data_IF_549468143951
#
_entry.id   IF_549468143951
#
_cell.length_a   1.000
_cell.length_b   1.000
_cell.length_c   1.000
_cell.angle_alpha   90.00
_cell.angle_beta   90.00
_cell.angle_gamma   90.00
#
_symmetry.space_group_name_H-M   'P 1'
#
loop_
_entity.id
_entity.type
_entity.pdbx_description
1 polymer ?
#
# COMPACT_ATOMS: atom_id res chain seq x y z
N UNK A 1 -9.13 -39.61 -15.33
CA UNK A 1 -9.72 -38.33 -16.11
C UNK A 1 -11.17 -38.09 -14.95
N UNK A 2 -11.91 -38.95 -14.73
CA UNK A 2 -13.24 -38.48 -14.01
C UNK A 2 -12.67 -38.53 -12.78
N UNK A 3 -11.56 -39.57 -11.82
CA UNK A 3 -10.68 -38.97 -10.76
C UNK A 3 -10.70 -37.83 -9.93
N UNK A 4 -9.70 -37.27 -10.86
CA UNK A 4 -9.27 -35.96 -11.39
C UNK A 4 -9.88 -34.70 -11.14
N UNK A 5 -10.67 -34.53 -12.19
CA UNK A 5 -11.82 -33.53 -11.83
C UNK A 5 -12.15 -33.83 -10.38
N UNK A 6 -12.65 -34.75 -9.43
CA UNK A 6 -13.35 -34.79 -8.23
C UNK A 6 -12.10 -34.24 -7.32
N UNK A 7 -11.19 -34.83 -7.44
CA UNK A 7 -10.31 -33.85 -6.82
C UNK A 7 -9.71 -32.86 -6.59
N UNK A 8 -9.84 -32.05 -8.12
CA UNK A 8 -9.52 -30.53 -8.27
C UNK A 8 -10.76 -29.92 -8.00
N UNK A 9 -12.28 -30.47 -8.18
CA UNK A 9 -13.66 -29.97 -7.76
C UNK A 9 -13.02 -29.97 -5.95
N UNK A 10 -12.95 -30.85 -5.44
CA UNK A 10 -12.72 -30.62 -4.13
C UNK A 10 -11.77 -29.67 -3.35
N UNK A 11 -10.81 -29.54 -3.94
CA UNK A 11 -9.71 -28.80 -3.43
C UNK A 11 -9.88 -27.59 -3.75
N UNK A 12 -10.81 -27.32 -4.89
CA UNK A 12 -11.53 -25.98 -5.10
C UNK A 12 -12.49 -25.30 -4.05
N UNK A 13 -13.26 -26.32 -3.25
CA UNK A 13 -14.49 -26.14 -2.42
C UNK A 13 -13.28 -26.05 -1.19
N UNK A 14 -12.30 -26.45 -0.85
CA UNK A 14 -11.28 -26.54 0.25
C UNK A 14 -10.89 -24.97 0.35
N UNK A 15 -10.48 -24.68 -0.83
CA UNK A 15 -9.09 -23.20 -0.74
C UNK A 15 -10.52 -22.17 -1.05
N UNK A 16 -11.60 -22.05 -1.88
CA UNK A 16 -12.69 -21.23 -1.43
C UNK A 16 -13.15 -20.88 -0.24
N UNK A 17 -13.18 -22.43 0.88
CA UNK A 17 -13.54 -22.02 2.21
C UNK A 17 -12.43 -21.52 3.24
N UNK A 18 -11.38 -21.41 2.67
CA UNK A 18 -10.28 -21.26 3.13
C UNK A 18 -9.80 -19.42 2.80
N UNK A 19 -10.23 -19.46 1.76
CA UNK A 19 -10.07 -17.95 1.04
C UNK A 19 -11.61 -17.01 2.11
N UNK A 20 -12.46 -17.86 1.90
CA UNK A 20 -13.59 -16.80 2.93
C UNK A 20 -13.57 -16.59 4.08
N UNK A 21 -12.52 -17.76 4.86
CA UNK A 21 -12.68 -17.21 6.51
C UNK A 21 -11.59 -16.40 6.48
N UNK A 22 -10.15 -16.11 5.71
CA UNK A 22 -9.63 -14.88 5.39
C UNK A 22 -10.43 -14.08 5.27
N UNK A 23 -11.02 -14.05 4.05
CA UNK A 23 -11.48 -12.77 3.88
C UNK A 23 -12.95 -11.96 5.18
N UNK A 24 -13.01 -12.93 5.89
CA UNK A 24 -13.92 -12.09 7.10
C UNK A 24 -12.86 -11.85 8.24
N UNK A 25 -12.00 -12.47 8.43
CA UNK A 25 -10.74 -12.19 8.94
C UNK A 25 -10.28 -10.70 8.69
N UNK A 26 -10.54 -10.38 7.62
CA UNK A 26 -9.90 -8.93 7.22
C UNK A 26 -10.77 -8.26 7.13
N UNK A 27 -12.15 -8.56 6.77
CA UNK A 27 -13.74 -7.56 7.25
C UNK A 27 -13.37 -6.84 8.77
N UNK A 28 -13.25 -8.03 9.58
CA UNK A 28 -13.31 -7.94 11.36
C UNK A 28 -11.96 -6.41 11.00
N UNK A 29 -10.46 -7.24 10.53
CA UNK A 29 -9.70 -6.03 10.96
C UNK A 29 -10.07 -4.86 10.60
N UNK A 30 -10.63 -4.80 8.81
CA UNK A 30 -10.84 -3.45 8.79
C UNK A 30 -12.25 -2.81 9.72
N UNK A 31 -13.04 -3.49 10.49
CA UNK A 31 -13.65 -2.62 11.03
C UNK A 31 -13.05 -1.70 12.14
N UNK A 32 -12.45 -3.05 12.84
CA UNK A 32 -11.96 -2.71 14.55
C UNK A 32 -10.63 -1.71 13.71
N UNK A 33 -9.98 -1.19 13.04
CA UNK A 33 -9.39 -0.29 12.23
C UNK A 33 -7.84 -0.83 12.78
N UNK A 34 -7.69 -2.00 13.19
CA UNK A 34 -6.62 -3.12 13.42
C UNK A 34 -5.60 -3.34 11.84
N UNK A 35 -4.05 -3.08 11.66
CA UNK A 35 -3.89 -2.78 10.38
C UNK A 35 -2.87 -3.61 10.64
N UNK A 36 -2.23 -3.94 11.60
CA UNK A 36 -0.92 -4.82 11.90
C UNK A 36 -0.93 -5.73 11.02
N UNK A 37 -2.02 -6.40 10.97
CA UNK A 37 -2.13 -7.75 10.33
C UNK A 37 -2.57 -7.91 8.48
N UNK A 38 -2.54 -6.85 8.27
CA UNK A 38 -3.31 -6.81 6.92
C UNK A 38 -2.43 -6.39 5.60
N UNK A 39 -1.12 -6.03 5.46
CA UNK A 39 -0.54 -6.28 4.65
C UNK A 39 -0.20 -7.48 4.46
N UNK A 40 -0.02 -8.44 5.07
CA UNK A 40 0.35 -10.05 5.91
C UNK A 40 -1.13 -10.74 5.19
N UNK A 41 -1.83 -10.02 5.46
CA UNK A 41 -3.44 -10.96 5.11
C UNK A 41 -3.87 -10.43 3.41
N UNK A 42 -3.25 -9.76 2.79
CA UNK A 42 -3.18 -9.30 1.55
C UNK A 42 -2.69 -9.94 0.77
N UNK A 43 -1.24 -10.13 0.96
CA UNK A 43 -0.08 -10.97 0.52
C UNK A 43 -0.74 -12.71 0.56
N UNK A 44 -0.94 -13.21 1.21
CA UNK A 44 -1.88 -14.43 1.32
C UNK A 44 -3.06 -14.41 0.75
N UNK A 45 -3.72 -13.43 0.29
CA UNK A 45 -5.32 -13.40 -0.38
C UNK A 45 -4.40 -13.13 -1.98
N UNK A 46 -3.75 -12.49 -2.09
CA UNK A 46 -3.10 -12.41 -3.72
C UNK A 46 -2.34 -13.85 -3.60
N UNK A 47 -2.13 -14.66 -3.11
CA UNK A 47 -1.52 -15.96 -4.01
C UNK A 47 -1.92 -17.13 -3.97
N UNK A 48 -3.40 -16.80 -2.47
CA UNK A 48 -4.28 -17.95 -2.51
C UNK A 48 -5.64 -17.78 -3.78
N UNK A 49 -5.77 -16.29 -4.28
CA UNK A 49 -6.46 -15.81 -5.39
C UNK A 49 -5.96 -16.83 -6.72
N UNK A 50 -4.53 -16.38 -6.96
CA UNK A 50 -3.57 -16.85 -8.16
C UNK A 50 -3.81 -18.29 -8.21
N UNK A 51 -3.49 -19.31 -7.26
CA UNK A 51 -3.51 -20.88 -6.83
C UNK A 51 -5.19 -21.78 -6.95
N UNK A 52 -6.09 -20.35 -6.90
CA UNK A 52 -7.77 -20.21 -7.43
C UNK A 52 -8.08 -20.70 -8.51
N UNK A 53 -7.57 -19.48 -9.13
CA UNK A 53 -7.57 -19.02 -10.77
C UNK A 53 -6.72 -20.23 -11.56
N UNK A 54 -5.65 -20.93 -11.18
CA UNK A 54 -4.99 -22.22 -11.88
C UNK A 54 -5.87 -23.38 -11.26
N UNK A 55 -6.42 -23.07 -10.27
CA UNK A 55 -7.23 -24.52 -10.32
C UNK A 55 -8.63 -24.46 -11.33
N UNK A 56 -9.33 -23.30 -10.94
CA UNK A 56 -10.69 -22.91 -11.84
C UNK A 56 -10.04 -23.15 -13.50
N UNK A 57 -9.08 -22.74 -13.93
CA UNK A 57 -8.24 -23.17 -15.55
C UNK A 57 -8.23 -24.37 -15.75
N UNK A 58 -7.38 -25.28 -14.84
CA UNK A 58 -7.33 -27.00 -14.66
C UNK A 58 -9.12 -27.31 -14.75
N UNK A 59 -9.93 -26.93 -13.90
CA UNK A 59 -11.41 -27.76 -14.27
C UNK A 59 -12.17 -27.13 -15.51
N UNK A 60 -11.28 -25.81 -16.22
CA UNK A 60 -12.67 -25.67 -16.93
C UNK A 60 -11.73 -26.46 -18.66
N UNK A 61 -10.27 -26.86 -18.37
CA UNK A 61 -10.28 -27.64 -19.31
C UNK A 61 -10.94 -29.39 -19.19
N UNK A 62 -11.55 -29.82 -18.10
CA UNK A 62 -12.14 -30.87 -18.04
C UNK A 62 -13.12 -31.47 -17.63
N UNK A 63 -14.29 -30.41 -17.76
CA UNK A 63 -15.62 -29.91 -17.73
C UNK A 63 -15.86 -30.19 -19.23
N UNK A 64 -17.07 -30.59 -19.42
CA UNK A 64 -18.29 -30.71 -20.35
C UNK A 64 -18.38 -28.90 -20.91
N UNK A 65 -18.70 -29.22 -22.21
CA UNK A 65 -19.07 -27.44 -22.55
C UNK A 65 -20.52 -27.21 -22.52
N UNK A 66 -21.49 -27.76 -21.56
CA UNK A 66 -22.23 -27.51 -21.36
C UNK A 66 -22.89 -26.64 -20.01
N UNK A 67 -21.32 -27.39 -18.81
CA UNK A 67 -21.49 -26.83 -17.68
C UNK A 67 -20.22 -25.51 -17.68
N UNK A 68 -19.35 -25.46 -18.56
CA UNK A 68 -18.33 -24.57 -18.30
C UNK A 68 -19.03 -23.20 -18.38
N UNK A 69 -19.63 -22.58 -19.14
CA UNK A 69 -20.17 -21.12 -19.02
C UNK A 69 -20.87 -20.46 -17.76
N UNK A 70 -21.47 -21.72 -16.90
CA UNK A 70 -21.90 -21.59 -15.60
C UNK A 70 -20.75 -21.59 -14.43
N UNK A 71 -19.86 -22.59 -15.11
CA UNK A 71 -18.41 -22.35 -14.03
C UNK A 71 -17.43 -21.26 -14.12
N UNK A 72 -17.29 -20.74 -15.43
CA UNK A 72 -16.65 -19.49 -15.59
C UNK A 72 -17.11 -18.18 -15.06
N UNK A 73 -18.52 -18.21 -14.89
CA UNK A 73 -19.04 -16.97 -14.54
C UNK A 73 -18.70 -17.13 -12.48
N UNK A 74 -19.33 -18.06 -12.48
CA UNK A 74 -19.02 -18.49 -10.44
C UNK A 74 -17.07 -18.89 -9.96
N UNK A 75 -16.72 -18.75 -11.14
CA UNK A 75 -15.20 -18.64 -10.97
C UNK A 75 -14.96 -16.94 -11.08
N UNK A 76 -15.13 -15.99 -12.06
CA UNK A 76 -14.87 -14.79 -12.26
C UNK A 76 -15.98 -14.12 -11.30
N UNK A 77 -16.67 -14.55 -10.68
CA UNK A 77 -17.54 -14.06 -9.58
C UNK A 77 -16.62 -13.46 -8.67
N UNK A 78 -16.21 -14.84 -8.18
CA UNK A 78 -15.72 -15.09 -6.43
C UNK A 78 -13.82 -14.45 -6.82
N UNK A 79 -13.25 -14.58 -8.01
CA UNK A 79 -11.72 -13.50 -8.21
C UNK A 79 -12.15 -12.36 -8.44
N UNK A 80 -13.50 -11.80 -8.53
CA UNK A 80 -13.92 -9.79 -8.35
C UNK A 80 -14.35 -10.06 -7.06
N UNK A 81 -14.77 -10.83 -6.39
CA UNK A 81 -14.69 -10.50 -4.72
C UNK A 81 -13.85 -10.37 -4.45
N UNK A 82 -12.71 -11.71 -4.46
CA UNK A 82 -11.26 -10.93 -3.69
C UNK A 82 -10.35 -9.74 -4.10
N UNK A 83 -10.58 -9.25 -5.39
CA UNK A 83 -10.20 -7.95 -6.13
C UNK A 83 -10.69 -6.80 -5.03
N UNK A 84 -12.50 -7.38 -4.59
CA UNK A 84 -12.71 -6.12 -4.33
C UNK A 84 -12.12 -5.84 -2.84
N UNK A 85 -11.69 -7.20 -1.96
CA UNK A 85 -11.00 -6.74 -0.64
C UNK A 85 -9.60 -6.64 -0.80
N UNK A 86 -8.63 -7.10 -1.77
CA UNK A 86 -7.50 -6.69 -1.99
C UNK A 86 -7.46 -4.71 -2.30
N UNK A 87 -8.50 -4.68 -3.17
CA UNK A 87 -8.46 -2.64 -3.26
C UNK A 87 -8.46 -2.04 -2.23
N UNK A 88 -9.56 -2.67 -1.22
CA UNK A 88 -9.97 -2.20 -0.34
C UNK A 88 -8.57 -2.10 0.92
N UNK A 89 -8.09 -3.34 1.00
CA UNK A 89 -6.99 -3.38 1.84
C UNK A 89 -5.43 -2.14 1.30
N UNK A 90 -5.20 -2.13 0.21
CA UNK A 90 -4.48 -1.31 -0.35
C UNK A 90 -5.01 0.74 0.36
N UNK A 91 -6.10 0.71 -0.35
CA UNK A 91 -6.74 1.71 0.03
C UNK A 91 -6.37 2.01 1.60
N UNK A 92 -6.25 1.03 2.80
CA UNK A 92 -6.53 1.36 3.82
C UNK A 92 -5.13 2.10 3.95
N UNK A 93 -3.99 0.78 3.30
CA UNK A 93 -2.48 0.97 3.83
C UNK A 93 -1.96 2.38 3.00
N UNK A 94 -2.36 2.76 2.19
CA UNK A 94 -2.19 3.87 1.54
C UNK A 94 -2.18 5.23 2.35
N UNK A 95 -3.71 4.90 3.19
CA UNK A 95 -3.68 6.01 3.73
C UNK A 95 -3.05 6.20 5.00
N UNK A 96 -2.97 5.32 5.84
CA UNK A 96 -1.91 5.43 6.89
C UNK A 96 -0.25 5.37 6.39
N UNK A 97 0.11 5.26 5.37
CA UNK A 97 1.30 5.64 4.91
C UNK A 97 1.76 7.39 4.52
N UNK A 98 0.55 7.36 4.01
CA UNK A 98 -0.13 9.21 3.75
C UNK A 98 -0.42 9.65 5.39
N UNK A 99 -1.17 9.80 6.47
CA UNK A 99 -1.29 10.38 7.41
C UNK A 99 -0.16 10.35 8.80
N UNK A 100 0.67 9.31 8.48
CA UNK A 100 2.24 9.08 9.20
C UNK A 100 3.13 10.00 8.78
N UNK A 101 3.36 10.30 7.01
CA UNK A 101 4.13 11.08 6.47
C UNK A 101 4.08 12.45 6.77
N UNK A 102 2.07 12.64 7.10
CA UNK A 102 1.98 14.39 7.57
C UNK A 102 2.22 14.48 9.12
N UNK A 103 2.01 14.01 9.91
CA UNK A 103 2.56 13.76 11.16
C UNK A 103 4.55 13.69 11.32
N UNK A 104 5.09 13.38 10.41
CA UNK A 104 6.54 13.44 10.43
C UNK A 104 7.02 15.15 10.03
N UNK A 105 6.28 15.11 8.52
CA UNK A 105 6.28 16.60 8.45
C UNK A 105 5.85 17.88 9.29
N UNK A 106 5.17 17.57 10.24
CA UNK A 106 4.81 18.06 11.43
C UNK A 106 5.50 18.26 12.26
N UNK A 107 6.30 17.53 12.92
CA UNK A 107 7.59 17.15 13.70
C UNK A 107 9.15 18.14 13.50
N UNK A 108 9.07 18.03 12.20
CA UNK A 108 9.70 19.07 11.66
C UNK A 108 9.76 20.46 12.12
N UNK A 109 9.68 20.67 14.10
CA UNK A 109 9.91 22.28 14.62
C UNK A 109 10.89 22.83 13.64
N UNK A 110 10.90 23.60 12.91
CA UNK A 110 11.43 24.44 12.51
C UNK A 110 13.00 24.56 13.79
N UNK A 111 14.50 24.00 13.28
CA UNK A 111 15.00 23.75 14.42
C UNK A 111 15.60 25.36 14.61
N UNK A 112 15.57 25.59 15.56
CA UNK A 112 16.57 26.96 16.54
C UNK A 112 16.69 28.00 14.70
N UNK A 113 15.68 28.79 14.34
CA UNK A 113 15.97 29.72 13.69
C UNK A 113 16.56 31.22 14.26
N UNK A 114 18.27 30.76 14.34
CA UNK A 114 19.16 31.61 14.95
C UNK A 114 18.52 33.08 14.12
N UNK A 115 18.07 34.29 14.87
CA UNK A 115 18.04 35.05 13.54
C UNK A 115 19.32 35.84 13.65
N UNK A 116 20.45 35.72 12.48
CA UNK A 116 21.48 36.29 12.41
C UNK A 116 20.89 38.17 12.26
N UNK A 117 21.80 38.59 12.68
CA UNK A 117 22.17 40.16 12.38
C UNK A 117 21.48 40.36 10.98
N UNK A 118 20.94 41.23 10.63
CA UNK A 118 20.74 41.73 9.58
C UNK A 118 21.81 42.86 8.90
N UNK A 119 22.72 42.12 8.07
CA UNK A 119 23.95 42.62 7.48
C UNK A 119 22.88 43.82 6.33
N UNK A 120 23.38 45.03 7.25
CA UNK A 120 22.95 45.99 5.94
C UNK A 120 24.36 46.41 5.18
N UNK A 121 24.55 46.34 3.88
CA UNK A 121 25.25 46.85 3.22
C UNK A 121 25.37 47.95 2.87
N UNK A 122 26.05 48.99 3.47
CA UNK A 122 26.06 50.24 2.82
C UNK A 122 26.51 50.36 1.18
N UNK A 123 25.62 51.64 0.40
CA UNK A 123 26.43 51.82 -0.53
C UNK A 123 28.06 51.72 -1.08
N UNK A 124 28.49 51.45 -1.47
CA UNK A 124 29.54 51.48 -1.61
C UNK A 124 30.05 53.05 -2.26
N UNK A 125 30.73 53.32 -1.24
CA UNK A 125 30.94 54.98 -1.75
C UNK A 125 31.98 55.99 -2.29
N UNK A 126 32.82 55.04 -2.71
CA UNK A 126 34.15 55.03 -3.52
C UNK A 126 34.93 54.93 -3.06
N UNK A 127 35.21 54.99 -1.60
CA UNK A 127 36.06 55.60 -0.46
C UNK A 127 37.17 54.34 0.47
N UNK A 128 38.08 53.56 -0.59
CA UNK A 128 38.92 52.90 0.17
C UNK A 128 39.09 52.52 1.67
N UNK A 129 38.99 53.51 2.27
CA UNK A 129 39.43 53.36 3.82
C UNK A 129 37.65 52.90 4.54
N UNK A 130 36.61 53.13 4.28
CA UNK A 130 35.43 52.74 4.33
C UNK A 130 35.32 51.35 4.23
N UNK A 131 35.78 50.99 3.44
CA UNK A 131 35.99 49.36 2.41
C UNK A 131 36.85 48.45 3.71
N UNK A 132 37.58 49.03 4.10
CA UNK A 132 38.39 48.55 5.07
C UNK A 132 38.15 48.19 6.64
N UNK A 133 37.18 49.27 6.84
CA UNK A 133 36.19 49.52 8.27
C UNK A 133 35.51 48.53 8.20
N UNK A 134 34.70 47.94 7.29
CA UNK A 134 34.00 46.74 6.96
C UNK A 134 34.52 45.29 7.15
N UNK A 135 35.60 45.34 6.93
CA UNK A 135 36.17 44.21 6.91
C UNK A 135 36.28 43.99 8.66
N UNK A 136 36.65 45.09 9.18
CA UNK A 136 37.00 44.92 10.53
C UNK A 136 35.48 44.38 11.40
N UNK A 137 34.46 44.36 11.26
CA UNK A 137 33.36 44.50 11.97
C UNK A 137 33.29 43.02 11.52
N UNK A 138 33.67 42.40 9.82
CA UNK A 138 33.17 41.02 10.29
C UNK A 138 34.46 39.91 11.19
N UNK A 139 35.29 40.77 11.30
CA UNK A 139 36.55 39.99 11.94
C UNK A 139 36.51 39.40 13.59
N UNK A 140 35.15 40.24 14.18
CA UNK A 140 34.71 40.43 15.82
C UNK A 140 33.81 39.18 15.88
N UNK A 141 32.87 38.34 14.89
CA UNK A 141 32.08 37.44 15.19
C UNK A 141 32.48 36.26 14.90
#
# INVERSE_FOLDING_TARGET
MADDLEKLKKKRTTLRTLISKLLNKIDDSLKLEDSDDLEESCEILVEKKTDLKKLDESIHKLIDTESLEANVVTSEEYQEKCSRFIKRINRVLRNEKTNNKKLDESRVKPQNSVKLPKLVLEKYSGDPKKFTEFWNVMKVL
#
